data_IF_917115015785
#
_entry.id   IF_917115015785
#
_cell.length_a   1.000
_cell.length_b   1.000
_cell.length_c   1.000
_cell.angle_alpha   90.00
_cell.angle_beta   90.00
_cell.angle_gamma   90.00
#
_symmetry.space_group_name_H-M   'P 1'
#
loop_
_entity.id
_entity.type
_entity.pdbx_description
1 polymer ?
#
# COMPACT_ATOMS: atom_id res chain seq x y z
N UNK A 1 -30.64 -9.82 16.39
CA UNK A 1 -30.43 -8.56 14.74
C UNK A 1 -29.52 -9.16 14.08
N UNK A 2 -29.96 -9.22 12.65
CA UNK A 2 -29.26 -10.32 11.54
C UNK A 2 -28.56 -9.19 11.01
N UNK A 3 -26.92 -9.63 10.83
CA UNK A 3 -26.18 -8.57 10.04
C UNK A 3 -26.33 -9.03 8.94
N UNK A 4 -26.96 -8.29 7.80
CA UNK A 4 -27.24 -8.52 6.18
C UNK A 4 -25.66 -8.11 5.70
N UNK A 5 -24.62 -9.72 5.76
CA UNK A 5 -23.61 -9.52 4.94
C UNK A 5 -24.26 -9.26 3.29
N UNK A 6 -23.85 -7.78 2.41
CA UNK A 6 -23.78 -8.08 0.97
C UNK A 6 -22.81 -8.02 0.52
N UNK A 7 -22.30 -9.53 0.03
CA UNK A 7 -21.39 -9.73 -1.04
C UNK A 7 -21.65 -9.03 -2.12
N UNK A 8 -21.23 -7.49 -2.49
CA UNK A 8 -20.86 -7.30 -3.93
C UNK A 8 -20.37 -7.87 -4.90
N UNK A 9 -20.75 -9.06 -5.23
CA UNK A 9 -19.76 -9.27 -6.23
C UNK A 9 -20.17 -8.35 -7.38
N UNK A 10 -19.07 -7.42 -7.61
CA UNK A 10 -19.21 -6.28 -8.71
C UNK A 10 -19.15 -7.07 -10.17
N UNK A 11 -20.23 -7.52 -11.08
CA UNK A 11 -20.22 -7.67 -12.21
C UNK A 11 -20.30 -6.96 -12.89
N UNK A 12 -18.65 -6.65 -13.06
CA UNK A 12 -18.56 -5.48 -14.08
C UNK A 12 -19.09 -5.68 -15.63
N UNK A 13 -20.24 -5.27 -15.94
CA UNK A 13 -20.64 -5.32 -17.34
C UNK A 13 -19.53 -4.85 -17.94
N UNK A 14 -18.43 -4.64 -18.72
CA UNK A 14 -17.96 -3.89 -19.47
C UNK A 14 -18.50 -3.43 -20.60
N UNK A 15 -19.07 -2.37 -20.52
CA UNK A 15 -19.08 -1.88 -21.72
C UNK A 15 -17.52 -1.55 -22.12
N UNK A 16 -16.62 -2.65 -22.92
CA UNK A 16 -15.32 -2.40 -23.64
C UNK A 16 -15.43 -1.28 -24.61
N UNK A 17 -15.39 -0.15 -24.00
CA UNK A 17 -14.60 0.84 -24.97
C UNK A 17 -13.55 0.27 -25.55
N UNK A 18 -13.09 -0.15 -26.28
CA UNK A 18 -11.91 -0.72 -26.51
C UNK A 18 -11.03 0.52 -26.31
N UNK A 19 -9.83 0.61 -25.53
CA UNK A 19 -8.95 1.48 -25.78
C UNK A 19 -7.89 0.58 -26.42
N UNK A 20 -7.68 1.26 -27.42
CA UNK A 20 -6.69 0.95 -28.50
C UNK A 20 -5.53 0.75 -27.52
N UNK A 21 -5.27 -0.23 -27.12
CA UNK A 21 -3.21 -0.67 -26.09
C UNK A 21 -2.66 -0.32 -27.78
N UNK A 22 -2.08 0.14 -27.93
CA UNK A 22 -0.94 0.41 -28.93
C UNK A 22 -0.25 -0.84 -28.62
N UNK A 23 0.38 -2.06 -28.96
CA UNK A 23 1.30 -2.98 -28.88
C UNK A 23 2.24 -1.82 -28.16
N UNK A 24 3.18 -2.22 -26.93
CA UNK A 24 4.13 -1.79 -26.87
C UNK A 24 5.44 -2.75 -27.68
N UNK A 25 5.99 -1.92 -28.13
CA UNK A 25 7.33 -2.17 -28.90
C UNK A 25 8.09 -3.65 -28.54
N UNK A 26 8.10 -4.41 -28.95
CA UNK A 26 8.47 -5.88 -28.62
C UNK A 26 9.86 -6.06 -28.22
N UNK A 27 10.48 -4.80 -28.05
CA UNK A 27 11.97 -4.84 -27.95
C UNK A 27 12.51 -3.75 -26.71
N UNK A 28 11.60 -3.31 -25.62
CA UNK A 28 12.22 -2.69 -24.44
C UNK A 28 12.40 -3.28 -22.82
N UNK A 29 13.13 -3.56 -23.13
CA UNK A 29 13.82 -4.72 -21.97
C UNK A 29 14.17 -2.76 -20.81
N UNK A 30 12.88 -2.07 -20.42
CA UNK A 30 12.94 -1.65 -19.51
C UNK A 30 12.85 -2.12 -18.22
N UNK A 31 14.48 -2.21 -17.86
CA UNK A 31 14.33 -2.44 -16.22
C UNK A 31 13.75 -1.58 -15.89
N UNK A 32 12.79 -1.60 -14.64
CA UNK A 32 12.11 -0.27 -13.45
C UNK A 32 13.26 -0.01 -12.86
N UNK A 33 13.94 0.75 -12.96
CA UNK A 33 14.84 1.70 -11.95
C UNK A 33 13.77 2.42 -10.48
N UNK A 34 14.44 2.14 -9.67
CA UNK A 34 13.66 2.45 -8.35
C UNK A 34 13.61 3.95 -8.54
N UNK A 35 12.35 4.16 -8.11
CA UNK A 35 12.00 5.91 -8.47
C UNK A 35 12.65 6.37 -6.96
N UNK A 36 13.99 7.31 -7.66
CA UNK A 36 14.83 8.10 -6.35
C UNK A 36 13.64 9.24 -5.96
N UNK A 37 12.49 9.52 -6.32
CA UNK A 37 11.72 10.68 -5.33
C UNK A 37 11.15 9.48 -4.68
N UNK A 38 11.21 8.45 -4.54
CA UNK A 38 10.90 7.24 -2.99
C UNK A 38 11.99 6.95 -2.36
N UNK A 39 12.82 7.38 -2.34
CA UNK A 39 14.05 7.28 -1.40
C UNK A 39 13.45 8.26 -0.12
N UNK A 40 13.85 7.35 0.87
CA UNK A 40 14.47 6.06 1.40
C UNK A 40 13.34 5.10 1.53
N UNK A 41 11.73 5.19 0.87
CA UNK A 41 10.63 4.75 1.66
C UNK A 41 10.05 4.17 0.34
N UNK A 42 10.81 3.30 -0.46
CA UNK A 42 10.63 2.57 -2.15
C UNK A 42 10.19 1.78 -1.44
N UNK A 43 9.32 1.04 -0.26
CA UNK A 43 8.37 0.02 -0.12
C UNK A 43 7.14 0.75 0.22
N UNK A 44 6.94 2.10 0.48
CA UNK A 44 5.83 2.97 0.10
C UNK A 44 5.65 2.71 2.34
N UNK A 45 3.84 3.13 2.20
CA UNK A 45 3.51 2.60 3.65
C UNK A 45 2.07 2.04 3.90
N UNK A 46 1.71 1.35 5.01
CA UNK A 46 0.49 0.79 4.92
C UNK A 46 0.04 1.12 6.36
N UNK A 47 -1.25 0.60 6.67
CA UNK A 47 -1.71 0.83 7.48
C UNK A 47 -2.63 -0.47 7.76
N UNK A 48 -3.26 -1.17 8.58
CA UNK A 48 -4.14 -2.28 9.45
C UNK A 48 -4.34 -1.79 10.59
N UNK A 49 -5.47 -3.32 11.04
CA UNK A 49 -5.46 -3.47 12.20
C UNK A 49 -6.24 -2.11 12.93
N UNK A 50 -7.01 -1.92 12.49
CA UNK A 50 -7.73 -0.80 12.91
C UNK A 50 -9.04 -0.70 14.31
N UNK A 51 -9.02 -0.52 15.25
CA UNK A 51 -10.16 -0.33 16.10
C UNK A 51 -10.58 1.02 16.06
N UNK A 52 -11.83 1.34 17.08
CA UNK A 52 -12.19 2.45 17.27
C UNK A 52 -11.89 3.86 17.40
N UNK A 53 -10.55 2.98 18.13
CA UNK A 53 -9.81 4.52 18.41
C UNK A 53 -8.61 4.53 18.40
N UNK A 54 -7.76 3.47 17.59
CA UNK A 54 -6.72 3.23 17.09
C UNK A 54 -6.11 2.91 15.74
N UNK A 55 -5.02 2.94 14.92
CA UNK A 55 -4.54 2.25 13.60
C UNK A 55 -3.83 2.03 13.94
N UNK A 56 -2.78 0.94 13.25
CA UNK A 56 -1.42 0.42 13.07
C UNK A 56 -1.04 1.11 12.14
N UNK A 57 -0.04 2.25 12.20
CA UNK A 57 0.72 2.89 10.36
C UNK A 57 1.86 2.25 10.35
N UNK A 58 2.80 1.30 9.12
CA UNK A 58 3.83 0.99 8.66
C UNK A 58 4.83 1.39 7.74
N UNK A 59 5.82 1.73 8.06
CA UNK A 59 6.47 1.72 6.56
C UNK A 59 8.10 0.64 6.57
N UNK A 60 9.00 0.61 5.84
CA UNK A 60 10.34 0.17 5.85
C UNK A 60 11.13 0.76 4.87
N UNK A 61 12.10 1.72 5.13
CA UNK A 61 13.24 2.35 5.47
C UNK A 61 14.24 1.41 4.56
N UNK A 62 14.98 2.26 3.34
CA UNK A 62 15.88 1.77 2.70
C UNK A 62 17.61 2.32 3.52
N UNK A 63 18.50 2.19 4.04
CA UNK A 63 19.64 2.81 4.61
C UNK A 63 20.53 1.88 4.97
N UNK A 64 21.90 2.12 5.09
CA UNK A 64 23.46 1.28 5.26
C UNK A 64 23.62 1.36 6.63
N UNK A 65 22.55 2.71 7.46
CA UNK A 65 22.83 2.99 8.84
C UNK A 65 22.70 1.43 9.95
N UNK A 66 23.27 1.06 10.88
CA UNK A 66 23.33 -0.15 11.31
C UNK A 66 21.69 -0.23 12.35
N UNK A 67 21.51 1.31 12.46
CA UNK A 67 20.07 1.61 13.38
C UNK A 67 19.64 3.02 12.71
N UNK A 68 18.48 3.25 12.53
CA UNK A 68 17.65 4.52 12.23
C UNK A 68 16.50 4.81 13.34
N UNK A 69 16.44 6.23 13.38
CA UNK A 69 15.09 7.07 14.01
C UNK A 69 14.58 7.48 13.19
N UNK A 70 12.73 7.20 12.76
CA UNK A 70 12.19 7.89 11.79
C UNK A 70 11.62 8.64 12.91
N UNK A 71 10.86 9.64 12.29
CA UNK A 71 9.59 10.71 12.68
C UNK A 71 8.96 10.20 12.15
N UNK A 72 7.22 10.67 12.68
CA UNK A 72 6.15 9.99 11.93
C UNK A 72 4.82 11.11 12.52
N UNK A 73 4.15 11.06 11.73
CA UNK A 73 2.78 12.20 11.96
C UNK A 73 1.54 12.05 11.50
N UNK A 74 0.56 11.89 12.06
CA UNK A 74 -0.55 11.74 11.58
C UNK A 74 -1.87 12.81 11.82
N UNK A 75 -2.56 13.10 10.30
CA UNK A 75 -3.39 14.43 10.46
C UNK A 75 -4.72 14.17 9.73
N UNK A 76 -5.74 15.31 9.88
CA UNK A 76 -6.79 15.16 9.60
C UNK A 76 -7.43 15.70 8.39
N UNK A 77 -6.06 15.94 7.43
CA UNK A 77 -6.45 16.33 5.81
C UNK A 77 -4.97 15.85 5.12
N UNK A 78 -5.24 16.08 3.93
CA UNK A 78 -4.16 15.45 3.10
C UNK A 78 -3.13 16.43 2.70
N UNK A 79 -2.39 17.85 3.77
CA UNK A 79 -2.27 18.47 3.86
C UNK A 79 -0.84 18.73 4.45
N UNK A 80 -1.22 17.59 5.44
CA UNK A 80 -0.81 17.66 6.77
C UNK A 80 -0.65 18.80 7.28
N UNK A 81 -1.35 19.70 7.30
CA UNK A 81 -1.77 20.95 7.83
C UNK A 81 -2.56 20.98 9.39
N UNK A 82 -3.06 19.89 9.44
CA UNK A 82 -3.95 19.82 10.91
C UNK A 82 -3.12 18.52 11.62
N UNK A 83 -2.06 18.58 12.35
CA UNK A 83 -1.33 16.83 13.03
C UNK A 83 -1.82 16.89 13.86
N UNK A 84 -2.49 15.94 14.25
CA UNK A 84 -3.41 15.51 15.71
C UNK A 84 -1.89 14.50 16.47
N UNK A 85 -1.37 13.94 15.79
CA UNK A 85 -0.81 12.92 16.64
C UNK A 85 0.85 13.34 15.55
N UNK A 86 2.28 12.45 16.57
CA UNK A 86 3.41 12.85 15.95
C UNK A 86 4.30 11.83 17.06
N UNK A 87 5.67 11.59 16.71
CA UNK A 87 6.01 10.65 17.60
C UNK A 87 7.41 10.31 16.60
N UNK A 88 8.23 9.73 17.30
CA UNK A 88 9.33 8.92 16.37
C UNK A 88 9.19 7.22 16.97
N UNK A 89 10.24 6.63 15.92
CA UNK A 89 10.58 5.41 16.11
C UNK A 89 11.80 4.98 15.72
N UNK A 90 12.31 3.85 16.39
CA UNK A 90 13.72 3.31 16.15
C UNK A 90 13.23 1.98 15.44
N UNK A 91 14.30 2.01 14.46
CA UNK A 91 14.41 0.76 13.90
C UNK A 91 15.75 -0.23 13.57
N UNK A 92 16.30 -0.83 13.05
CA UNK A 92 17.61 -1.58 12.67
C UNK A 92 17.61 -2.73 12.08
N UNK A 93 18.69 -3.42 11.36
CA UNK A 93 19.00 -4.10 10.34
C UNK A 93 18.75 -5.65 11.06
N UNK A 94 18.34 -5.47 12.25
CA UNK A 94 17.95 -7.07 12.91
C UNK A 94 15.93 -6.45 12.57
N UNK A 95 15.19 -5.75 12.25
CA UNK A 95 13.98 -5.68 12.46
C UNK A 95 13.94 -5.22 10.71
N UNK A 96 14.62 -5.69 9.77
CA UNK A 96 14.75 -5.46 8.51
C UNK A 96 14.51 -3.97 7.99
N UNK A 97 14.58 -3.05 8.96
CA UNK A 97 14.45 -1.64 8.81
C UNK A 97 12.99 -1.35 8.86
N UNK A 98 11.87 -2.25 9.54
CA UNK A 98 10.28 -2.32 9.03
C UNK A 98 10.08 -1.44 10.44
N UNK A 99 9.31 -0.84 10.70
CA UNK A 99 8.73 -0.27 11.15
C UNK A 99 7.32 -0.28 11.78
N UNK A 100 6.71 -0.45 12.88
CA UNK A 100 5.18 -0.54 13.13
C UNK A 100 4.44 0.71 14.37
N UNK A 101 3.70 1.43 14.48
CA UNK A 101 3.12 2.08 15.03
C UNK A 101 2.11 2.11 15.20
N UNK A 102 1.13 1.81 16.85
CA UNK A 102 0.37 1.63 17.22
C UNK A 102 -0.44 3.19 17.60
N UNK A 103 -0.81 3.95 16.50
CA UNK A 103 -1.65 5.47 16.62
C UNK A 103 -2.92 5.14 17.47
N UNK A 104 -2.69 5.58 19.00
CA UNK A 104 -4.13 5.77 19.79
C UNK A 104 -4.79 7.28 19.88
N UNK A 105 -5.50 6.79 20.99
CA UNK A 105 -6.86 7.92 20.85
C UNK A 105 -7.10 8.99 20.01
N UNK A 106 -7.59 8.26 18.68
CA UNK A 106 -8.10 8.85 17.52
C UNK A 106 -9.50 8.61 17.71
N UNK A 107 -10.32 9.19 16.75
CA UNK A 107 -11.65 9.01 16.76
C UNK A 107 -12.36 8.46 16.18
N UNK A 108 -13.34 7.28 16.50
CA UNK A 108 -14.10 6.88 15.96
C UNK A 108 -14.38 7.29 13.90
N UNK A 109 -14.55 5.82 13.45
CA UNK A 109 -15.49 6.46 11.74
C UNK A 109 -14.82 7.63 10.84
N UNK A 110 -13.40 7.91 11.66
CA UNK A 110 -12.41 8.84 10.65
C UNK A 110 -11.54 8.73 9.88
N UNK A 111 -11.80 9.17 8.75
CA UNK A 111 -9.80 9.00 8.30
C UNK A 111 -8.59 10.01 8.80
N UNK A 112 -7.80 9.66 8.47
CA UNK A 112 -6.57 10.29 8.59
C UNK A 112 -5.68 9.84 7.82
N UNK A 113 -4.94 11.07 7.26
CA UNK A 113 -3.91 10.89 6.58
C UNK A 113 -2.35 10.60 7.28
N UNK A 114 -0.97 9.98 7.15
CA UNK A 114 0.02 9.96 7.95
C UNK A 114 1.49 9.38 6.45
N UNK A 115 2.38 10.03 7.24
CA UNK A 115 3.49 9.74 6.67
C UNK A 115 4.27 9.48 7.58
N UNK A 116 5.96 9.31 7.06
CA UNK A 116 6.76 9.16 7.59
C UNK A 116 7.97 10.10 7.53
N UNK A 117 8.96 10.43 8.25
CA UNK A 117 10.43 11.27 7.46
C UNK A 117 11.67 10.92 8.34
N UNK A 118 12.39 10.50 7.58
CA UNK A 118 14.03 10.00 8.11
C UNK A 118 15.04 11.27 7.38
N UNK A 119 15.50 12.01 8.31
CA UNK A 119 16.13 13.16 7.85
C UNK A 119 15.38 14.21 6.94
N UNK A 120 15.44 14.23 5.93
CA UNK A 120 14.94 15.79 5.01
C UNK A 120 14.06 14.71 3.92
N UNK A 121 13.70 13.19 3.99
CA UNK A 121 12.76 12.48 3.43
C UNK A 121 11.36 12.56 3.98
N UNK A 122 10.71 12.69 3.12
CA UNK A 122 9.44 12.39 3.51
C UNK A 122 8.84 10.72 2.39
N UNK A 123 7.79 10.01 3.40
CA UNK A 123 7.28 9.00 2.85
C UNK A 123 6.19 9.42 2.02
N UNK A 124 5.83 8.38 0.98
CA UNK A 124 4.20 8.74 0.87
C UNK A 124 3.24 8.74 1.72
N UNK A 125 1.80 10.37 1.31
CA UNK A 125 1.42 9.87 2.15
C UNK A 125 0.45 8.67 2.29
N UNK A 126 -0.07 8.25 2.90
CA UNK A 126 -1.27 6.91 3.36
C UNK A 126 -2.23 7.29 4.05
N UNK A 127 -3.94 6.97 3.56
CA UNK A 127 -4.87 7.12 4.26
C UNK A 127 -5.29 5.90 4.84
N UNK A 128 -5.70 6.27 6.27
CA UNK A 128 -6.29 4.93 7.13
C UNK A 128 -7.55 5.77 7.70
N UNK A 129 -8.78 4.53 8.09
CA UNK A 129 -9.75 4.99 8.86
C UNK A 129 -9.93 4.12 10.28
N UNK A 130 -10.47 4.63 11.30
CA UNK A 130 -10.88 3.81 12.48
C UNK A 130 -12.04 3.48 12.06
N UNK A 131 -12.32 2.14 13.03
CA UNK A 131 -14.00 1.56 13.02
C UNK A 131 -15.26 2.74 13.89
N UNK A 132 -15.95 2.33 12.91
CA UNK A 132 -17.09 2.92 13.65
C UNK A 132 -17.55 2.14 15.49
N UNK A 133 -18.00 3.25 16.16
CA UNK A 133 -18.42 3.04 17.66
C UNK A 133 -20.07 2.13 17.39
N UNK A 134 -20.81 2.57 16.51
CA UNK A 134 -21.73 2.25 16.34
C UNK A 134 -21.94 1.27 15.28
N UNK A 135 -22.97 1.48 15.01
CA UNK A 135 -24.07 1.02 13.74
C UNK A 135 -23.66 2.27 12.76
N UNK A 136 -23.13 1.37 11.74
CA UNK A 136 -23.20 2.37 10.57
C UNK A 136 -24.41 1.45 9.26
N UNK A 137 -24.53 2.65 8.19
CA UNK A 137 -26.08 2.47 7.53
C UNK A 137 -24.65 1.51 5.81
N UNK A 138 -23.66 1.66 6.47
CA UNK A 138 -22.90 1.28 5.47
C UNK A 138 -21.04 1.50 5.14
N UNK A 139 -20.34 0.15 4.78
CA UNK A 139 -19.32 0.09 4.46
C UNK A 139 -18.86 -0.21 3.18
N UNK A 140 -17.88 0.32 2.63
CA UNK A 140 -17.17 0.33 0.87
C UNK A 140 -15.95 -0.46 1.22
N UNK A 141 -15.58 -1.89 0.59
CA UNK A 141 -14.54 -2.83 0.50
C UNK A 141 -14.21 -2.59 -0.48
N UNK A 142 -12.86 -2.49 -0.74
CA UNK A 142 -12.71 -3.10 -2.49
C UNK A 142 -11.79 -4.26 -1.70
N UNK A 143 -12.16 -5.57 -2.75
CA UNK A 143 -11.55 -6.81 -2.40
C UNK A 143 -10.60 -7.04 -3.59
N UNK A 144 -9.52 -7.05 -3.91
CA UNK A 144 -8.28 -7.84 -4.79
C UNK A 144 -7.84 -8.92 -4.97
N UNK A 145 -7.04 -9.20 -5.64
CA UNK A 145 -6.33 -10.49 -5.45
C UNK A 145 -5.34 -10.38 -6.43
N UNK A 146 -3.96 -11.50 -6.88
CA UNK A 146 -3.25 -11.97 -7.63
C UNK A 146 -3.01 -10.65 -8.21
N UNK A 147 -1.91 -10.06 -7.40
CA UNK A 147 -1.04 -8.85 -7.97
C UNK A 147 -0.09 -9.69 -8.41
N UNK A 148 0.24 -9.84 -10.27
CA UNK A 148 1.08 -10.61 -10.47
C UNK A 148 1.76 -9.59 -11.53
N UNK A 149 3.30 -9.29 -11.16
CA UNK A 149 3.73 -8.19 -12.11
C UNK A 149 4.30 -8.06 -13.58
N UNK A 150 4.27 -9.52 -13.52
CA UNK A 150 4.81 -10.02 -14.91
C UNK A 150 3.43 -9.98 -16.54
N UNK A 151 2.52 -9.70 -15.93
CA UNK A 151 0.79 -9.78 -16.42
C UNK A 151 0.39 -8.49 -16.67
N UNK A 152 1.27 -7.47 -16.26
CA UNK A 152 0.60 -5.83 -16.32
C UNK A 152 0.79 -4.96 -15.35
N UNK A 153 0.44 -3.79 -15.59
CA UNK A 153 0.19 -3.00 -14.88
C UNK A 153 -1.12 -2.99 -13.34
N UNK A 154 -0.84 -2.76 -12.58
CA UNK A 154 -1.37 -2.30 -11.79
C UNK A 154 -2.43 -1.14 -11.38
N UNK A 155 -3.07 -1.33 -12.46
CA UNK A 155 -4.22 -0.07 -12.71
C UNK A 155 -5.55 0.18 -11.88
N UNK A 156 -5.59 -0.96 -11.40
CA UNK A 156 -6.81 -1.50 -10.55
C UNK A 156 -6.43 -0.42 -9.12
N UNK A 157 -5.21 -0.64 -8.91
CA UNK A 157 -4.85 -0.09 -7.56
C UNK A 157 -4.63 1.48 -7.45
N UNK A 158 -4.58 2.09 -8.68
CA UNK A 158 -4.94 3.60 -8.88
C UNK A 158 -6.23 3.68 -9.14
N UNK A 159 -7.04 2.65 -9.58
CA UNK A 159 -8.41 3.26 -9.16
C UNK A 159 -9.11 3.38 -8.09
N UNK A 160 -8.44 2.13 -6.92
CA UNK A 160 -8.63 2.20 -5.86
C UNK A 160 -8.63 3.48 -5.16
N UNK A 161 -7.77 3.63 -5.01
CA UNK A 161 -6.85 5.23 -4.48
C UNK A 161 -7.25 6.53 -4.88
N UNK A 162 -8.11 6.27 -5.87
CA UNK A 162 -8.70 7.77 -6.71
C UNK A 162 -10.40 7.65 -5.97
N UNK A 163 -10.56 6.88 -5.88
CA UNK A 163 -11.97 6.41 -4.51
C UNK A 163 -11.97 7.14 -3.24
N UNK A 164 -12.43 7.99 -2.81
CA UNK A 164 -12.66 8.94 -1.70
C UNK A 164 -13.59 7.74 -0.77
N UNK A 165 -14.38 6.67 -1.19
CA UNK A 165 -15.06 6.44 -0.74
C UNK A 165 -15.60 4.85 -0.11
N UNK A 166 -13.97 4.45 -0.54
CA UNK A 166 -13.74 3.23 0.29
C UNK A 166 -13.08 3.15 1.41
N UNK A 167 -13.41 2.06 2.64
CA UNK A 167 -13.20 2.27 3.74
C UNK A 167 -12.24 1.55 4.29
N UNK A 168 -12.31 -0.22 3.80
CA UNK A 168 -10.86 -0.62 3.50
C UNK A 168 -10.51 -1.43 2.25
N UNK A 169 -9.59 -2.26 2.66
CA UNK A 169 -9.18 -3.02 1.08
C UNK A 169 -8.47 -4.51 1.26
N UNK A 170 -9.58 -5.37 1.48
CA UNK A 170 -9.33 -6.56 1.89
C UNK A 170 -8.28 -7.52 -0.03
N UNK A 171 -7.33 -8.11 0.48
CA UNK A 171 -6.73 -8.32 -0.09
C UNK A 171 -6.31 -10.13 -0.30
N UNK A 172 -7.00 -10.78 -1.05
CA UNK A 172 -7.44 -12.65 -0.80
C UNK A 172 -6.35 -13.07 -0.90
N UNK A 173 -4.96 -12.86 -1.44
CA UNK A 173 -3.91 -13.51 -1.27
C UNK A 173 -3.72 -12.88 -2.75
N UNK A 174 -1.72 -14.07 -2.87
CA UNK A 174 -1.36 -13.78 -4.08
C UNK A 174 -0.76 -12.88 -4.53
N UNK A 175 -0.49 -11.92 -3.09
CA UNK A 175 0.48 -10.24 -3.37
C UNK A 175 1.42 -10.26 -4.23
N UNK A 176 2.31 -11.30 -3.55
CA UNK A 176 3.91 -11.56 -4.61
C UNK A 176 3.24 -12.81 -5.48
N UNK A 177 4.01 -13.34 -6.81
CA UNK A 177 4.42 -14.31 -7.09
C UNK A 177 5.99 -14.03 -7.32
N UNK A 178 6.74 -15.30 -7.11
CA UNK A 178 7.88 -15.89 -6.84
C UNK A 178 8.64 -16.24 -8.09
N UNK A 179 7.91 -16.36 -9.49
CA UNK A 179 8.20 -16.44 -10.57
C UNK A 179 9.09 -16.23 -11.06
N UNK A 180 10.36 -16.55 -12.14
CA UNK A 180 11.54 -15.79 -12.90
C UNK A 180 10.96 -15.01 -14.20
N UNK A 181 11.69 -14.52 -14.56
CA UNK A 181 10.93 -13.96 -16.46
C UNK A 181 10.89 -15.22 -17.07
N UNK A 182 9.74 -14.89 -17.88
CA UNK A 182 9.54 -15.89 -19.17
C UNK A 182 8.65 -17.49 -17.72
N UNK A 183 8.07 -17.77 -17.15
CA UNK A 183 7.72 -18.80 -16.51
C UNK A 183 6.43 -18.52 -16.39
N UNK A 184 5.91 -17.03 -15.66
CA UNK A 184 4.71 -16.68 -15.31
C UNK A 184 4.37 -15.30 -15.89
N UNK A 185 3.49 -15.40 -16.95
CA UNK A 185 3.40 -13.85 -17.85
C UNK A 185 4.94 -13.21 -18.33
N UNK A 186 4.57 -12.27 -19.48
CA UNK A 186 5.60 -11.83 -20.37
C UNK A 186 5.83 -10.26 -20.49
N UNK A 187 4.96 -9.66 -20.09
CA UNK A 187 4.59 -7.92 -20.26
C UNK A 187 5.51 -6.85 -19.57
N UNK A 188 6.14 -6.97 -18.40
CA UNK A 188 7.01 -6.88 -17.91
C UNK A 188 8.03 -7.68 -17.54
N UNK A 189 9.02 -7.49 -17.19
CA UNK A 189 9.80 -8.20 -16.53
C UNK A 189 10.58 -8.39 -15.35
N UNK A 190 10.12 -9.33 -14.68
CA UNK A 190 10.19 -9.11 -13.14
C UNK A 190 12.22 -8.66 -12.52
N UNK A 191 11.83 -7.91 -11.07
CA UNK A 191 13.33 -7.78 -10.99
C UNK A 191 13.28 -8.39 -9.46
N UNK A 192 14.28 -9.79 -9.12
CA UNK A 192 15.31 -10.37 -10.13
C UNK A 192 14.69 -10.88 -11.02
N UNK A 193 15.25 -11.20 -12.45
CA UNK A 193 14.70 -11.97 -13.43
C UNK A 193 14.71 -13.38 -13.18
N UNK A 194 15.21 -13.83 -12.29
CA UNK A 194 15.23 -15.22 -11.80
C UNK A 194 14.02 -15.60 -10.49
N UNK A 195 13.98 -16.57 -9.81
CA UNK A 195 12.87 -17.16 -8.74
C UNK A 195 13.02 -16.50 -7.77
N UNK A 196 12.20 -15.66 -7.32
CA UNK A 196 12.35 -15.21 -5.89
C UNK A 196 13.00 -16.50 -4.98
N UNK A 197 14.06 -16.32 -3.94
CA UNK A 197 13.98 -16.93 -2.91
C UNK A 197 14.65 -16.91 -1.43
N UNK A 198 15.14 -15.72 -1.74
CA UNK A 198 16.41 -14.98 -0.46
C UNK A 198 15.37 -13.61 -0.38
N UNK A 199 15.33 -13.20 1.04
CA UNK A 199 14.96 -11.81 1.53
C UNK A 199 15.86 -10.83 0.49
N UNK A 200 16.58 -10.86 0.06
CA UNK A 200 17.49 -10.05 -0.72
C UNK A 200 16.41 -9.87 -2.01
N UNK A 201 15.97 -10.81 -2.34
CA UNK A 201 15.01 -11.00 -4.07
C UNK A 201 13.91 -10.21 -3.40
N UNK A 202 13.10 -10.50 -2.28
CA UNK A 202 11.90 -9.85 -1.65
C UNK A 202 12.09 -8.48 -1.28
N UNK A 203 13.50 -8.20 -1.55
CA UNK A 203 13.23 -6.13 -1.68
C UNK A 203 13.47 -5.56 -2.59
#
# INVERSE_FOLDING_TARGET
MFIRFYIFIVLITAQTKLFSQTPLPSNTTERIALDDALFPFYHGVASGDPTQNSVIIWTRLTTDQPTATLEWQVATDTFMQNVIKSGSVSTSIDLDYSVKVDVTDLQPNTFYFYEFKFDNHYSLRGRTKTLPSGNVDKQRFAVVSCSSFPHGYFNVYQAINQRNDVDAIIHLGDYIYEYGKNEYGNIRIPEPENEILTLADYR
#
